data_IF_686989262765
#
_entry.id   IF_686989262765
#
_cell.length_a   1.000
_cell.length_b   1.000
_cell.length_c   1.000
_cell.angle_alpha   90.00
_cell.angle_beta   90.00
_cell.angle_gamma   90.00
#
_symmetry.space_group_name_H-M   'P 1'
#
loop_
_entity.id
_entity.type
_entity.pdbx_description
1 polymer ?
#
# COMPACT_ATOMS: atom_id res chain seq x y z
N UNK A 1 9.46 -15.00 0.46
CA UNK A 1 8.48 -13.85 0.39
C UNK A 1 9.28 -12.68 0.39
N UNK A 2 9.13 -11.37 -0.33
CA UNK A 2 9.64 -10.17 -0.51
C UNK A 2 9.81 -9.89 0.91
N UNK A 3 10.79 -9.29 1.33
CA UNK A 3 10.27 -8.70 3.02
C UNK A 3 10.32 -7.17 2.43
N UNK A 4 9.39 -6.76 3.60
CA UNK A 4 8.86 -5.56 3.34
C UNK A 4 9.70 -4.62 4.71
N UNK A 5 10.04 -3.20 3.81
CA UNK A 5 11.06 -2.02 4.81
C UNK A 5 10.09 -1.77 5.75
N UNK A 6 10.42 -1.29 6.76
CA UNK A 6 9.21 -0.60 7.64
C UNK A 6 8.06 0.44 7.18
N UNK A 7 8.27 1.44 6.31
CA UNK A 7 7.52 2.38 5.46
C UNK A 7 6.50 1.26 4.75
N UNK A 8 7.18 0.01 3.89
CA UNK A 8 6.06 -0.53 3.26
C UNK A 8 5.04 -1.45 3.98
N UNK A 9 5.57 -1.76 5.36
CA UNK A 9 4.68 -2.57 6.30
C UNK A 9 3.62 -1.67 6.77
N UNK A 10 3.77 -0.50 7.08
CA UNK A 10 3.22 0.59 7.85
C UNK A 10 1.80 0.56 6.74
N UNK A 11 2.50 1.11 5.17
CA UNK A 11 1.62 0.68 4.38
C UNK A 11 0.39 0.23 3.97
N UNK A 12 0.74 -1.46 4.39
CA UNK A 12 0.17 -2.62 4.00
C UNK A 12 -0.56 -2.73 5.22
N UNK A 13 -0.10 -2.47 6.60
CA UNK A 13 -1.12 -2.18 7.31
C UNK A 13 -2.63 -1.35 7.02
N UNK A 14 -2.48 -0.25 6.90
CA UNK A 14 -2.95 0.65 6.40
C UNK A 14 -4.38 -0.09 5.49
N UNK A 15 -3.52 -0.46 4.36
CA UNK A 15 -4.25 -1.36 3.41
C UNK A 15 -5.36 -2.31 4.00
N UNK A 16 -4.64 -3.35 5.13
CA UNK A 16 -5.05 -4.60 5.48
C UNK A 16 -6.54 -4.17 6.23
N UNK A 17 -6.40 -2.50 7.10
CA UNK A 17 -7.67 -1.90 7.87
C UNK A 17 -8.47 -1.61 6.82
N UNK A 18 -8.15 -1.08 5.10
CA UNK A 18 -9.28 -0.09 4.86
C UNK A 18 -9.03 0.14 2.97
N UNK A 19 -9.10 -1.50 2.99
CA UNK A 19 -9.18 -2.18 1.72
C UNK A 19 -10.17 -1.94 1.14
N UNK A 20 -10.51 -1.16 -0.04
CA UNK A 20 -9.63 -0.68 -1.20
C UNK A 20 -9.52 0.20 -1.37
N UNK A 21 -8.70 1.22 -1.61
CA UNK A 21 -8.18 2.77 -1.74
C UNK A 21 -6.99 3.55 -2.38
N UNK A 22 -7.48 4.79 -2.99
CA UNK A 22 -6.52 5.36 -3.58
C UNK A 22 -5.46 5.78 -3.10
N UNK A 23 -4.47 6.22 -3.40
CA UNK A 23 -2.90 6.93 -2.46
C UNK A 23 -3.73 7.84 -1.68
N UNK A 24 -4.60 8.74 -2.59
CA UNK A 24 -4.98 10.36 -1.99
C UNK A 24 -5.58 9.86 -0.42
N UNK A 25 -6.25 8.47 -0.63
CA UNK A 25 -7.02 8.56 0.89
C UNK A 25 -5.97 7.81 1.47
N UNK A 26 -5.05 7.02 1.42
CA UNK A 26 -3.85 6.63 2.41
C UNK A 26 -2.93 7.95 2.77
N UNK A 27 -2.75 8.58 2.11
CA UNK A 27 -2.30 10.29 2.53
C UNK A 27 -3.11 10.64 3.64
N UNK A 28 -4.57 10.71 3.49
CA UNK A 28 -5.23 10.99 4.51
C UNK A 28 -5.15 10.45 6.06
N UNK A 29 -4.62 9.09 6.38
CA UNK A 29 -4.41 8.42 7.64
C UNK A 29 -3.50 9.09 7.81
N UNK A 30 -2.06 9.72 7.39
CA UNK A 30 -1.17 10.14 8.06
C UNK A 30 -1.57 11.54 8.97
N UNK A 31 -0.74 11.43 10.16
CA UNK A 31 -0.39 12.32 10.67
C UNK A 31 0.48 13.90 10.03
N UNK A 32 0.28 14.35 10.76
CA UNK A 32 1.49 16.11 10.22
C UNK A 32 3.07 15.54 10.87
N UNK A 33 3.86 15.92 9.70
CA UNK A 33 3.75 16.50 8.45
C UNK A 33 3.77 14.96 7.52
N UNK A 34 2.60 15.20 6.80
CA UNK A 34 2.12 14.43 5.85
C UNK A 34 3.31 13.77 4.61
N UNK A 35 3.80 13.02 4.43
CA UNK A 35 4.40 12.81 3.25
C UNK A 35 4.27 13.15 1.87
N UNK A 36 5.27 13.62 0.90
CA UNK A 36 4.68 14.05 -0.59
C UNK A 36 3.85 12.78 -1.08
N UNK A 37 3.08 12.56 -1.83
CA UNK A 37 2.56 11.99 -2.46
C UNK A 37 3.17 11.23 -3.46
N UNK A 38 3.93 11.86 -4.25
CA UNK A 38 4.63 11.46 -5.01
C UNK A 38 5.59 10.03 -4.23
N UNK A 39 6.00 10.37 -2.92
CA UNK A 39 7.08 9.33 -2.19
C UNK A 39 6.04 8.29 -1.65
N UNK A 40 4.89 8.38 -1.42
CA UNK A 40 3.62 7.67 -1.05
C UNK A 40 3.16 6.85 -2.40
N UNK A 41 2.96 6.93 -3.36
CA UNK A 41 3.49 6.81 -4.68
C UNK A 41 4.20 5.66 -4.96
N UNK A 42 5.46 5.91 -5.02
CA UNK A 42 6.57 5.18 -5.51
C UNK A 42 6.74 4.10 -4.32
N UNK A 43 6.12 4.38 -2.94
CA UNK A 43 6.25 3.10 -1.80
C UNK A 43 5.21 1.96 -2.48
N UNK A 44 4.27 2.74 -2.75
CA UNK A 44 2.77 1.72 -3.38
C UNK A 44 3.42 0.88 -4.62
N UNK A 45 3.90 1.65 -5.17
CA UNK A 45 4.28 0.76 -7.07
C UNK A 45 5.43 -0.41 -6.51
N UNK A 46 6.20 0.25 -5.63
CA UNK A 46 7.25 -1.07 -5.24
C UNK A 46 6.57 -2.28 -4.50
N UNK A 47 5.72 -1.78 -3.73
CA UNK A 47 4.61 -2.94 -3.14
C UNK A 47 3.65 -3.67 -4.05
N UNK A 48 3.51 -3.19 -5.15
CA UNK A 48 2.80 -3.96 -6.38
C UNK A 48 3.88 -4.67 -7.22
N UNK A 49 5.64 -3.95 -7.45
CA UNK A 49 6.26 -4.91 -8.53
C UNK A 49 6.54 -6.02 -7.47
N UNK A 50 6.45 -5.84 -5.79
CA UNK A 50 7.10 -7.21 -5.54
C UNK A 50 5.38 -8.42 -5.08
N UNK A 51 4.29 -7.70 -5.90
CA UNK A 51 3.32 -8.56 -5.27
C UNK A 51 2.58 -8.87 -4.29
N UNK A 52 2.75 -7.69 -3.82
CA UNK A 52 1.79 -7.67 -2.13
C UNK A 52 0.68 -7.05 -1.91
N UNK A 53 0.36 -5.91 -2.78
CA UNK A 53 -0.77 -4.80 -3.58
C UNK A 53 -0.83 -5.07 -4.78
N UNK A 54 -2.40 -5.06 -5.52
CA UNK A 54 -2.55 -5.20 -7.37
C UNK A 54 -3.53 -3.78 -7.41
N UNK A 55 -3.97 -3.39 -8.67
CA UNK A 55 -4.80 -1.79 -8.62
C UNK A 55 -5.33 -2.61 -9.46
N UNK A 56 -6.36 -1.52 -9.65
CA UNK A 56 -7.72 -1.43 -10.38
C UNK A 56 -8.19 0.02 -11.00
N UNK A 57 -7.58 0.31 -12.33
CA UNK A 57 -7.82 1.35 -13.23
C UNK A 57 -8.26 1.98 -13.18
N UNK A 58 -9.26 3.16 -13.19
CA UNK A 58 -10.35 3.96 -12.54
C UNK A 58 -9.33 5.40 -13.76
N UNK A 59 -9.85 5.21 -14.96
CA UNK A 59 -9.36 6.78 -16.04
C UNK A 59 -8.00 6.79 -15.90
N UNK A 60 -8.00 7.89 -14.78
CA UNK A 60 -6.19 8.63 -14.58
C UNK A 60 -5.93 8.47 -13.32
N UNK A 61 -6.35 7.35 -12.53
CA UNK A 61 -6.91 6.63 -11.06
C UNK A 61 -6.22 5.78 -10.82
N UNK A 62 -5.94 5.14 -9.63
CA UNK A 62 -5.46 3.92 -9.72
C UNK A 62 -6.12 3.63 -8.04
N UNK A 63 -6.96 2.93 -8.11
CA UNK A 63 -7.63 2.31 -6.86
C UNK A 63 -6.77 0.82 -6.09
N UNK A 64 -6.35 1.02 -5.08
CA UNK A 64 -5.27 -0.30 -4.77
C UNK A 64 -5.88 -0.97 -4.09
N UNK A 65 -5.88 -2.50 -3.65
CA UNK A 65 -6.29 -3.50 -3.03
C UNK A 65 -5.00 -4.54 -2.92
N UNK A 66 -5.41 -5.01 -1.60
CA UNK A 66 -4.61 -6.21 -0.81
C UNK A 66 -4.48 -7.45 -1.93
N UNK A 67 -2.79 -7.79 -2.33
CA UNK A 67 -2.87 -9.45 -3.18
C UNK A 67 -2.24 -10.16 -2.07
N UNK A 68 -2.06 -10.06 -1.03
CA UNK A 68 -1.49 -10.82 -0.05
C UNK A 68 -2.46 -10.50 1.36
N UNK A 69 -2.54 -11.38 2.32
CA UNK A 69 -3.48 -10.99 3.19
C UNK A 69 -2.42 -10.76 4.58
N UNK A 70 -3.07 -10.08 5.54
CA UNK A 70 -1.97 -9.91 6.62
C UNK A 70 -1.68 -11.09 6.95
N UNK A 71 -2.66 -12.36 7.55
CA UNK A 71 -2.30 -13.56 7.78
C UNK A 71 -0.98 -14.33 6.82
N UNK A 72 -1.27 -14.21 5.42
CA UNK A 72 -0.35 -14.75 4.50
C UNK A 72 1.01 -13.99 4.65
N UNK A 73 0.60 -12.78 4.81
CA UNK A 73 2.36 -12.54 5.20
C UNK A 73 3.19 -12.70 6.52
N UNK A 74 2.53 -12.43 7.38
CA UNK A 74 2.88 -13.47 8.66
C UNK A 74 3.16 -14.75 8.55
N UNK A 75 2.72 -15.50 7.76
CA UNK A 75 2.63 -17.15 7.80
C UNK A 75 4.18 -16.88 6.61
N UNK A 76 4.76 -16.12 6.28
CA UNK A 76 5.60 -16.30 5.34
C UNK A 76 7.03 -15.31 5.56
N UNK A 77 6.72 -14.72 6.53
CA UNK A 77 7.74 -13.90 6.84
C UNK A 77 8.78 -14.39 8.49
#
# INVERSE_FOLDING_TARGET
MKRLTAKEEEIMQMFWEHVPMFVRELLAFYEEPKPHYNNVSTLVRGLEEKGFVKYKAYGNTYQYYEAVSDKEYKRSA
#
